data_IF_633411881328
#
_entry.id   IF_633411881328
#
_cell.length_a   1.000
_cell.length_b   1.000
_cell.length_c   1.000
_cell.angle_alpha   90.00
_cell.angle_beta   90.00
_cell.angle_gamma   90.00
#
_symmetry.space_group_name_H-M   'P 1'
#
loop_
_entity.id
_entity.type
_entity.pdbx_description
1 polymer ?
#
# COMPACT_ATOMS: atom_id res chain seq x y z
N UNK A 1 -3.11 -28.46 41.17
CA UNK A 1 -2.90 -27.49 39.84
C UNK A 1 -4.50 -28.32 39.21
N UNK A 2 -4.75 -27.09 38.71
CA UNK A 2 -6.51 -27.36 37.93
C UNK A 2 -6.42 -26.72 36.83
N UNK A 3 -6.39 -27.44 35.56
CA UNK A 3 -6.45 -27.42 34.01
C UNK A 3 -8.09 -26.67 33.64
N UNK A 4 -7.24 -25.13 33.06
CA UNK A 4 -8.53 -24.27 32.53
C UNK A 4 -8.67 -25.05 31.55
N UNK A 5 -9.81 -25.47 30.77
CA UNK A 5 -10.19 -25.49 29.52
C UNK A 5 -10.99 -24.35 28.67
N UNK A 6 -10.10 -23.94 27.46
CA UNK A 6 -11.01 -23.12 26.66
C UNK A 6 -11.81 -23.55 25.73
N UNK A 7 -12.79 -23.05 25.95
CA UNK A 7 -13.97 -23.36 25.02
C UNK A 7 -14.20 -22.62 23.72
N UNK A 8 -13.79 -23.41 22.83
CA UNK A 8 -13.86 -22.62 21.21
C UNK A 8 -15.39 -22.99 20.89
N UNK A 9 -15.98 -21.83 20.43
CA UNK A 9 -17.34 -21.12 20.08
C UNK A 9 -17.04 -21.33 18.61
N UNK A 10 -17.30 -22.08 18.06
CA UNK A 10 -17.58 -22.33 16.57
C UNK A 10 -19.05 -22.05 15.96
N UNK A 11 -19.28 -21.14 15.24
CA UNK A 11 -20.71 -20.36 14.83
C UNK A 11 -20.37 -20.86 13.72
N UNK A 12 -21.61 -21.85 13.47
CA UNK A 12 -21.71 -22.42 11.89
C UNK A 12 -22.82 -21.83 11.56
N UNK A 13 -22.02 -20.77 10.24
CA UNK A 13 -23.09 -20.41 8.70
C UNK A 13 -23.85 -21.50 8.39
N UNK A 14 -25.23 -21.29 8.50
CA UNK A 14 -26.00 -21.89 7.58
C UNK A 14 -26.48 -21.24 6.46
N UNK A 15 -26.31 -21.86 5.24
CA UNK A 15 -26.92 -21.21 4.05
C UNK A 15 -27.78 -22.00 3.76
N UNK A 16 -29.49 -21.29 4.09
CA UNK A 16 -30.45 -21.67 3.64
C UNK A 16 -31.03 -21.38 2.37
N UNK A 17 -30.95 -22.35 1.46
CA UNK A 17 -31.42 -22.23 -0.12
C UNK A 17 -32.28 -22.11 0.07
N UNK A 18 -33.14 -21.28 -1.14
CA UNK A 18 -34.50 -20.79 -0.86
C UNK A 18 -35.17 -21.28 -2.22
N UNK A 19 -36.10 -22.48 -2.51
CA UNK A 19 -36.29 -23.07 -3.69
C UNK A 19 -38.15 -22.53 -3.43
N UNK A 20 -38.68 -21.68 -4.51
CA UNK A 20 -40.18 -20.93 -4.25
C UNK A 20 -41.34 -21.89 -4.32
N UNK A 21 -42.13 -21.04 -3.50
CA UNK A 21 -43.84 -21.84 -4.27
C UNK A 21 -44.54 -21.08 -3.33
N UNK A 22 -45.69 -19.94 -3.59
CA UNK A 22 -46.84 -19.97 -2.99
C UNK A 22 -47.07 -19.07 -1.84
N UNK A 23 -48.05 -18.09 -1.84
CA UNK A 23 -48.99 -17.34 -1.28
C UNK A 23 -49.26 -17.45 0.24
N UNK A 24 -49.22 -16.38 1.28
CA UNK A 24 -50.50 -15.98 1.63
C UNK A 24 -49.92 -15.07 2.82
N UNK A 25 -50.90 -14.32 2.86
CA UNK A 25 -51.20 -12.80 3.53
C UNK A 25 -50.57 -12.91 4.65
N UNK A 26 -49.53 -11.93 5.62
CA UNK A 26 -49.29 -11.68 7.43
C UNK A 26 -48.18 -10.22 7.07
N UNK A 27 -49.07 -9.79 8.26
CA UNK A 27 -48.12 -7.76 8.34
C UNK A 27 -46.76 -7.71 8.16
N UNK A 28 -46.53 -6.61 7.53
CA UNK A 28 -44.55 -6.09 7.31
C UNK A 28 -44.15 -5.62 8.97
N UNK A 29 -43.44 -7.07 8.90
CA UNK A 29 -42.38 -6.59 10.11
C UNK A 29 -41.28 -5.98 9.14
N UNK A 30 -40.81 -4.55 9.43
CA UNK A 30 -39.90 -3.70 8.90
C UNK A 30 -38.56 -4.70 8.00
N UNK A 31 -38.44 -4.53 7.04
CA UNK A 31 -37.42 -5.12 5.87
C UNK A 31 -36.19 -4.16 6.45
N UNK A 32 -34.94 -4.06 6.98
CA UNK A 32 -34.13 -3.55 7.13
C UNK A 32 -33.38 -3.39 5.52
N UNK A 33 -32.86 -2.25 5.02
CA UNK A 33 -32.51 -1.90 3.45
C UNK A 33 -31.34 -2.28 3.94
N UNK A 34 -30.47 -3.95 3.43
CA UNK A 34 -29.24 -4.52 2.95
C UNK A 34 -28.99 -3.55 1.65
N UNK A 35 -28.24 -2.09 1.81
CA UNK A 35 -27.63 -1.69 0.59
C UNK A 35 -26.62 -2.52 -0.03
N UNK A 36 -27.11 -3.16 -1.03
CA UNK A 36 -26.22 -4.31 -2.59
C UNK A 36 -25.72 -3.22 -3.14
N UNK A 37 -24.18 -2.72 -2.50
CA UNK A 37 -23.17 -2.34 -3.67
C UNK A 37 -23.05 -3.46 -4.59
N UNK A 38 -22.99 -3.05 -6.09
CA UNK A 38 -23.21 -3.62 -7.20
C UNK A 38 -21.68 -4.54 -7.18
N UNK A 39 -21.80 -5.92 -7.29
CA UNK A 39 -20.89 -6.70 -7.27
C UNK A 39 -19.47 -6.85 -8.51
N UNK A 40 -19.07 -5.32 -9.20
CA UNK A 40 -17.82 -5.46 -9.87
C UNK A 40 -17.22 -4.24 -9.21
N UNK A 41 -17.09 -4.24 -8.12
CA UNK A 41 -15.99 -2.69 -7.10
C UNK A 41 -15.93 -3.64 -6.49
N UNK A 42 -14.89 -4.78 -5.95
CA UNK A 42 -13.89 -4.60 -4.44
C UNK A 42 -15.05 -4.07 -3.61
N UNK A 43 -15.61 -4.61 -2.81
CA UNK A 43 -16.61 -4.01 -1.91
C UNK A 43 -16.14 -4.03 -0.20
N UNK A 44 -16.16 -2.66 0.22
CA UNK A 44 -16.58 -2.49 1.72
C UNK A 44 -17.82 -3.21 2.09
N UNK A 45 -18.21 -3.99 2.66
CA UNK A 45 -19.66 -3.90 3.78
C UNK A 45 -19.22 -3.70 4.52
N UNK A 46 -20.20 -2.69 5.25
CA UNK A 46 -20.54 -2.38 6.74
C UNK A 46 -21.90 -2.71 7.53
N UNK A 47 -21.49 -4.22 8.02
CA UNK A 47 -22.62 -4.62 8.50
C UNK A 47 -22.90 -4.57 9.87
N UNK A 48 -23.94 -3.26 10.67
CA UNK A 48 -24.69 -2.20 11.65
C UNK A 48 -25.34 -3.44 12.43
N UNK A 49 -24.82 -4.63 13.19
CA UNK A 49 -25.11 -5.06 14.33
C UNK A 49 -25.05 -4.05 15.68
N UNK A 50 -26.35 -4.08 16.36
CA UNK A 50 -26.39 -3.14 17.57
C UNK A 50 -25.23 -3.41 18.34
N UNK A 51 -23.70 -3.24 18.72
CA UNK A 51 -22.87 -3.78 19.42
C UNK A 51 -23.28 -2.35 20.04
N UNK A 52 -22.86 -2.27 21.37
CA UNK A 52 -22.87 -0.97 22.51
C UNK A 52 -21.24 -0.33 21.69
N UNK A 53 -21.49 0.84 20.72
CA UNK A 53 -20.21 1.86 20.68
C UNK A 53 -19.34 2.25 21.61
N UNK A 54 -18.14 2.15 22.07
CA UNK A 54 -17.26 3.23 22.83
C UNK A 54 -17.22 4.54 21.91
N UNK A 55 -16.86 5.48 23.17
CA UNK A 55 -16.49 6.29 22.52
C UNK A 55 -15.11 7.30 22.88
N UNK A 56 -14.41 8.00 22.03
CA UNK A 56 -13.22 9.19 22.18
C UNK A 56 -13.52 9.94 23.36
N UNK A 57 -12.56 9.66 24.62
CA UNK A 57 -12.52 11.19 25.17
C UNK A 57 -11.98 12.55 24.62
N UNK A 58 -10.79 11.83 23.32
CA UNK A 58 -10.09 13.30 22.54
C UNK A 58 -9.84 12.50 21.51
N UNK A 59 -9.14 13.20 20.55
CA UNK A 59 -8.72 12.61 19.01
C UNK A 59 -7.48 12.12 19.02
N UNK A 60 -7.20 11.07 18.80
CA UNK A 60 -6.04 10.46 18.99
C UNK A 60 -4.87 10.67 17.43
N UNK A 61 -3.59 10.95 18.23
CA UNK A 61 -2.94 11.06 17.17
C UNK A 61 -1.47 10.90 17.51
N UNK A 62 -0.27 11.13 16.60
CA UNK A 62 1.19 10.85 16.44
C UNK A 62 1.72 11.53 17.85
N UNK A 63 2.43 10.43 18.51
CA UNK A 63 2.98 10.82 19.96
C UNK A 63 1.75 10.74 21.57
N UNK A 64 0.96 10.14 21.40
CA UNK A 64 -0.06 10.00 22.22
C UNK A 64 0.14 8.71 22.59
N UNK A 65 -0.22 7.76 23.89
CA UNK A 65 -0.56 7.12 24.55
C UNK A 65 -1.36 6.48 25.52
N UNK A 66 -1.68 5.31 25.28
CA UNK A 66 -2.85 5.25 26.34
C UNK A 66 -3.74 4.01 25.88
N UNK A 67 -5.15 3.73 26.87
CA UNK A 67 -5.75 2.34 26.50
C UNK A 67 -6.65 2.28 25.48
N UNK A 68 -7.06 3.87 24.94
CA UNK A 68 -7.89 4.35 24.04
C UNK A 68 -6.68 3.61 22.13
N UNK A 69 -5.70 4.57 22.23
CA UNK A 69 -4.62 4.39 21.34
C UNK A 69 -4.62 2.60 21.34
N UNK A 70 -4.60 1.57 22.53
CA UNK A 70 -4.50 0.82 22.13
C UNK A 70 -5.68 -0.19 21.67
N UNK A 71 -6.96 0.06 22.34
CA UNK A 71 -8.25 -0.42 21.65
C UNK A 71 -8.16 0.18 20.01
N UNK A 72 -7.23 1.03 19.31
CA UNK A 72 -7.53 1.52 18.26
C UNK A 72 -6.81 0.35 17.69
N UNK A 73 -5.51 0.23 17.92
CA UNK A 73 -4.64 -0.79 17.17
C UNK A 73 -4.49 -1.85 17.21
N UNK A 74 -5.80 -2.73 18.29
CA UNK A 74 -6.25 -3.77 18.53
C UNK A 74 -7.01 -3.83 17.62
N UNK A 75 -8.13 -2.89 17.16
CA UNK A 75 -9.33 -3.03 16.30
C UNK A 75 -8.99 -2.81 14.92
N UNK A 76 -7.60 -2.43 14.34
CA UNK A 76 -6.80 -1.83 13.24
C UNK A 76 -6.38 -3.50 12.69
N UNK A 77 -6.08 -4.27 13.70
CA UNK A 77 -5.29 -5.10 13.34
C UNK A 77 -6.68 -6.22 13.07
N UNK A 78 -7.49 -7.18 13.88
CA UNK A 78 -8.98 -7.57 14.18
C UNK A 78 -9.51 -7.15 12.47
N UNK A 79 -9.20 -6.16 11.93
CA UNK A 79 -9.91 -6.10 10.29
C UNK A 79 -8.48 -5.91 9.20
N UNK A 80 -7.23 -6.81 9.78
CA UNK A 80 -6.20 -6.83 8.74
C UNK A 80 -5.33 -6.06 8.32
N UNK A 81 -5.55 -4.47 9.42
CA UNK A 81 -4.71 -3.42 9.12
C UNK A 81 -3.42 -3.91 9.63
N UNK A 82 -1.90 -3.49 9.40
CA UNK A 82 -0.74 -3.90 10.51
C UNK A 82 -0.21 -2.50 11.00
N UNK A 83 -1.02 -1.89 12.41
CA UNK A 83 -0.83 -0.88 12.78
C UNK A 83 0.21 -0.86 13.43
N UNK A 84 2.35 -1.93 13.41
CA UNK A 84 2.57 -2.01 14.08
C UNK A 84 2.73 -2.84 15.38
N UNK A 85 3.11 -2.39 16.48
CA UNK A 85 3.02 -2.61 17.51
C UNK A 85 1.84 -2.05 18.41
N UNK A 86 1.15 -3.64 19.23
CA UNK A 86 0.04 -3.54 19.87
C UNK A 86 0.38 -2.42 21.00
N UNK A 87 1.11 -1.33 21.28
CA UNK A 87 1.31 -1.40 22.78
C UNK A 87 0.90 0.00 23.38
N UNK A 88 -0.20 0.50 22.82
CA UNK A 88 -0.88 1.47 23.50
C UNK A 88 -0.31 2.62 22.87
N UNK A 89 1.12 3.25 22.04
CA UNK A 89 1.38 4.28 21.52
C UNK A 89 0.98 4.64 19.97
N UNK A 90 0.74 6.17 19.69
CA UNK A 90 -0.05 6.10 18.65
C UNK A 90 1.77 6.64 17.59
N UNK A 91 2.32 5.33 17.10
CA UNK A 91 3.19 5.68 16.45
C UNK A 91 3.14 5.71 14.78
N UNK A 92 3.76 6.10 14.21
CA UNK A 92 4.26 5.85 12.67
C UNK A 92 3.09 4.88 12.01
N UNK A 93 3.30 3.83 12.18
CA UNK A 93 2.77 2.34 11.92
C UNK A 93 1.03 2.36 12.51
N UNK A 94 0.79 3.42 12.81
CA UNK A 94 -0.74 3.61 14.00
C UNK A 94 -1.22 4.35 12.63
N UNK A 95 -0.25 5.42 12.53
CA UNK A 95 -1.03 6.35 11.92
C UNK A 95 -0.98 6.26 9.74
N UNK A 96 0.00 5.36 9.63
CA UNK A 96 -0.50 4.69 8.34
C UNK A 96 -1.43 3.99 8.44
N UNK A 97 -1.52 3.22 9.52
CA UNK A 97 -2.96 2.22 9.18
C UNK A 97 -4.24 3.03 9.23
N UNK A 98 -4.13 4.17 10.14
CA UNK A 98 -5.26 5.19 9.56
C UNK A 98 -5.39 5.60 8.69
N UNK A 99 -4.48 5.87 7.72
CA UNK A 99 -4.56 6.29 6.22
C UNK A 99 -5.12 5.76 5.40
N UNK A 100 -4.36 4.05 5.21
CA UNK A 100 -5.15 3.27 4.96
C UNK A 100 -6.71 2.74 5.26
N UNK A 101 -6.69 3.06 5.96
CA UNK A 101 -8.64 3.00 6.76
C UNK A 101 -9.52 4.01 5.91
N UNK A 102 -8.55 5.26 5.81
CA UNK A 102 -9.15 6.46 5.61
C UNK A 102 -9.85 6.49 4.00
N UNK A 103 -8.48 5.51 3.45
CA UNK A 103 -8.38 5.71 2.03
C UNK A 103 -9.57 4.19 1.57
N UNK A 104 -9.17 3.41 2.16
CA UNK A 104 -10.01 1.99 1.76
C UNK A 104 -11.67 2.36 2.30
N UNK A 105 -11.73 2.67 3.50
CA UNK A 105 -12.81 2.76 3.96
C UNK A 105 -14.59 3.70 3.60
N UNK A 106 -13.20 5.19 3.30
CA UNK A 106 -13.76 6.43 3.57
C UNK A 106 -13.77 7.03 1.79
N UNK A 107 -13.52 6.00 1.36
CA UNK A 107 -12.73 6.39 -0.22
C UNK A 107 -12.14 7.71 -0.39
N UNK A 108 -11.29 8.56 0.78
CA UNK A 108 -10.53 9.29 0.75
C UNK A 108 -8.92 9.43 0.21
N UNK A 109 -8.77 10.01 -1.30
CA UNK A 109 -7.70 10.37 -1.93
C UNK A 109 -7.00 10.69 -0.70
N UNK A 110 -5.69 10.00 -1.00
CA UNK A 110 -4.22 10.45 0.03
C UNK A 110 -4.14 12.00 0.34
N UNK A 111 -4.31 12.88 -0.16
CA UNK A 111 -4.15 14.12 -0.41
C UNK A 111 -5.13 15.23 0.84
N UNK A 112 -6.68 14.07 0.96
CA UNK A 112 -7.32 14.34 2.22
C UNK A 112 -7.41 13.33 3.24
N UNK A 113 -6.46 12.35 3.30
CA UNK A 113 -6.32 11.67 4.51
C UNK A 113 -5.70 12.35 5.56
N UNK A 114 -6.00 12.41 6.79
CA UNK A 114 -5.92 12.85 8.03
C UNK A 114 -4.67 12.43 9.27
N UNK A 115 -5.05 10.92 9.31
CA UNK A 115 -3.74 10.13 9.88
C UNK A 115 -4.34 10.67 11.15
N UNK A 116 -5.21 10.84 11.59
CA UNK A 116 -5.52 11.23 13.11
C UNK A 116 -7.39 10.26 13.41
N UNK A 117 -7.35 9.59 14.49
CA UNK A 117 -8.77 9.35 14.99
C UNK A 117 -9.27 9.86 15.34
N UNK A 118 -10.64 10.54 15.31
CA UNK A 118 -11.68 11.09 16.25
C UNK A 118 -13.02 10.50 16.24
N UNK A 119 -13.53 10.96 16.83
CA UNK A 119 -14.70 9.48 17.64
C UNK A 119 -15.66 9.34 16.56
N UNK A 120 -15.77 10.17 15.05
CA UNK A 120 -16.52 9.54 14.45
C UNK A 120 -15.69 8.46 13.40
N UNK A 121 -14.46 8.41 13.26
CA UNK A 121 -13.93 7.23 12.38
C UNK A 121 -13.80 6.53 13.36
N UNK A 122 -13.55 6.64 14.85
CA UNK A 122 -13.73 5.39 16.26
C UNK A 122 -15.09 4.73 15.57
N UNK A 123 -16.42 5.54 15.69
CA UNK A 123 -17.58 4.95 15.74
C UNK A 123 -17.63 3.85 14.23
N UNK A 124 -16.90 4.44 13.08
CA UNK A 124 -16.87 3.52 12.09
C UNK A 124 -15.89 2.25 12.30
N UNK A 125 -15.08 2.85 12.48
CA UNK A 125 -14.06 1.58 12.96
C UNK A 125 -14.56 0.38 13.42
N UNK A 126 -15.29 0.42 14.74
CA UNK A 126 -16.27 -0.61 15.27
C UNK A 126 -17.40 -1.12 14.23
N UNK A 127 -17.94 -0.95 13.33
CA UNK A 127 -18.50 -1.65 12.56
C UNK A 127 -18.15 -3.05 12.22
N UNK A 128 -18.73 -4.01 11.21
CA UNK A 128 -18.48 -4.90 11.18
C UNK A 128 -17.83 -4.76 9.94
N UNK A 129 -16.64 -4.79 9.38
CA UNK A 129 -16.18 -4.13 8.34
C UNK A 129 -15.41 -5.59 7.22
N UNK A 130 -15.67 -5.61 6.25
CA UNK A 130 -15.13 -7.02 5.30
C UNK A 130 -14.41 -6.33 4.31
N UNK A 131 -13.79 -6.41 3.79
CA UNK A 131 -12.97 -6.29 2.67
C UNK A 131 -12.86 -7.61 1.66
N UNK A 132 -13.44 -6.93 0.79
CA UNK A 132 -13.47 -8.24 -0.45
C UNK A 132 -12.66 -7.73 -1.61
N UNK A 133 -12.34 -8.72 -2.03
CA UNK A 133 -11.47 -8.66 -3.35
C UNK A 133 -11.99 -7.64 -4.64
N UNK A 134 -11.41 -7.14 -5.90
CA UNK A 134 -12.22 -6.33 -6.66
C UNK A 134 -11.85 -7.86 -7.84
N UNK A 135 -10.98 -8.46 -7.58
CA UNK A 135 -10.54 -9.65 -8.55
C UNK A 135 -10.53 -10.78 -7.81
N UNK A 136 -11.35 -11.98 -7.97
CA UNK A 136 -11.81 -13.01 -7.55
C UNK A 136 -11.14 -13.88 -8.24
N UNK A 137 -9.89 -14.99 -7.45
CA UNK A 137 -9.71 -15.89 -8.16
C UNK A 137 -10.15 -16.97 -7.28
N UNK A 138 -11.02 -17.98 -8.48
CA UNK A 138 -11.08 -19.53 -7.82
C UNK A 138 -10.13 -20.24 -7.32
N UNK A 139 -8.71 -20.49 -7.58
CA UNK A 139 -7.77 -21.73 -7.55
C UNK A 139 -7.72 -21.41 -5.78
N UNK A 140 -7.66 -22.78 -4.71
CA UNK A 140 -7.66 -22.92 -4.08
C UNK A 140 -5.92 -22.27 -3.69
N UNK A 141 -5.82 -21.91 -2.52
CA UNK A 141 -4.64 -21.33 -1.89
C UNK A 141 -3.96 -19.56 -2.69
N UNK A 142 -5.22 -19.24 -3.60
CA UNK A 142 -4.76 -18.55 -4.46
C UNK A 142 -4.60 -16.74 -3.47
N UNK A 143 -3.03 -16.62 -3.74
CA UNK A 143 -2.79 -15.20 -3.70
C UNK A 143 -2.68 -13.88 -4.35
N UNK A 144 -2.71 -13.00 -4.21
CA UNK A 144 -2.54 -11.83 -4.97
C UNK A 144 -2.95 -10.74 -4.33
N UNK A 145 -1.97 -9.46 -4.81
CA UNK A 145 -2.14 -8.12 -4.26
C UNK A 145 -2.74 -7.05 -5.08
N UNK A 146 -3.97 -6.24 -4.41
CA UNK A 146 -4.29 -5.31 -4.89
C UNK A 146 -3.81 -3.66 -4.56
N UNK A 147 -3.45 -2.87 -5.28
CA UNK A 147 -2.83 -1.46 -5.10
C UNK A 147 -3.56 -0.31 -5.69
N UNK A 148 -3.90 0.34 -4.73
CA UNK A 148 -4.61 1.34 -5.01
C UNK A 148 -3.55 2.96 -4.86
N UNK A 149 -3.44 3.38 -6.50
CA UNK A 149 -2.69 4.26 -6.32
C UNK A 149 -3.18 5.63 -5.38
N UNK A 150 -4.89 6.24 -6.08
CA UNK A 150 -5.29 6.99 -5.93
C UNK A 150 -5.66 7.52 -3.58
N UNK A 151 -5.31 6.73 -3.31
CA UNK A 151 -5.92 6.53 -1.62
C UNK A 151 -4.23 6.23 -0.97
N UNK A 152 -3.43 5.57 -1.93
CA UNK A 152 -1.82 5.41 -1.44
C UNK A 152 -1.90 4.23 0.05
N UNK A 153 -2.86 3.38 -0.50
CA UNK A 153 -3.14 1.89 0.01
C UNK A 153 -3.49 0.32 -0.30
N UNK A 154 -2.71 -0.60 -0.59
CA UNK A 154 -2.47 -1.79 -0.73
C UNK A 154 -3.56 -3.17 0.26
N UNK A 155 -3.75 -3.92 -0.59
CA UNK A 155 -4.98 -5.19 0.18
C UNK A 155 -3.76 -6.25 -0.37
N UNK A 156 -3.22 -7.29 0.26
CA UNK A 156 -3.29 -8.53 0.24
C UNK A 156 -4.52 -9.44 0.51
N UNK A 157 -4.95 -10.38 -0.60
CA UNK A 157 -6.10 -11.19 -0.56
C UNK A 157 -5.09 -12.78 -0.98
N UNK A 158 -5.91 -13.81 -0.03
CA UNK A 158 -5.06 -14.84 0.36
C UNK A 158 -6.71 -15.68 0.35
N UNK A 159 -7.01 -16.79 -0.86
CA UNK A 159 -8.38 -17.59 -0.50
C UNK A 159 -9.47 -16.17 -0.83
N UNK A 160 -9.23 -14.88 -1.55
CA UNK A 160 -10.38 -14.04 -1.53
C UNK A 160 -10.68 -13.75 -0.17
N UNK A 161 -9.68 -13.84 0.80
CA UNK A 161 -10.15 -13.40 2.06
C UNK A 161 -8.68 -12.09 2.51
N UNK A 162 -9.13 -10.25 2.80
CA UNK A 162 -7.62 -9.93 3.23
C UNK A 162 -6.87 -10.62 4.30
N UNK A 163 -5.65 -11.19 3.84
CA UNK A 163 -4.38 -10.90 4.93
C UNK A 163 -3.59 -10.07 5.34
N UNK A 164 -3.47 -8.77 4.56
CA UNK A 164 -2.77 -8.02 5.05
C UNK A 164 -3.18 -6.95 4.05
N UNK A 165 -3.55 -5.66 4.92
CA UNK A 165 -3.91 -3.93 4.61
C UNK A 165 -2.97 -3.15 5.22
N UNK A 166 -1.99 -1.98 4.02
CA UNK A 166 -1.25 -1.53 4.14
C UNK A 166 -1.36 -0.16 3.64
N UNK A 167 -0.91 0.64 4.25
CA UNK A 167 -0.46 2.54 3.89
C UNK A 167 0.76 2.35 2.86
N UNK A 168 0.95 2.63 1.36
CA UNK A 168 2.26 2.39 0.36
C UNK A 168 2.46 3.83 0.64
N UNK A 169 3.37 4.33 0.16
CA UNK A 169 4.18 5.30 -0.58
C UNK A 169 4.42 4.88 -2.72
N UNK A 170 3.54 5.33 -3.25
CA UNK A 170 4.19 5.19 -4.59
C UNK A 170 5.13 5.89 -5.00
N UNK A 171 5.37 6.00 -6.79
CA UNK A 171 6.05 6.87 -7.44
C UNK A 171 5.11 8.58 -7.76
N UNK A 172 6.05 9.46 -7.77
CA UNK A 172 5.39 10.73 -8.29
C UNK A 172 4.85 11.25 -9.14
N UNK A 173 5.11 10.29 -10.20
CA UNK A 173 4.66 11.16 -11.11
C UNK A 173 5.50 11.91 -12.35
N UNK A 174 6.81 12.21 -11.38
CA UNK A 174 7.16 13.61 -11.63
C UNK A 174 8.60 13.12 -12.80
N UNK A 175 9.29 13.68 -14.19
CA UNK A 175 10.40 13.56 -14.41
C UNK A 175 11.44 13.55 -13.21
N UNK A 176 12.49 12.96 -13.40
CA UNK A 176 13.87 13.23 -12.45
C UNK A 176 15.07 13.19 -13.57
N UNK A 177 15.92 13.31 -13.15
CA UNK A 177 17.31 12.83 -14.02
C UNK A 177 18.46 12.82 -12.64
N UNK A 178 19.07 12.08 -12.62
CA UNK A 178 20.44 11.60 -11.37
C UNK A 178 21.51 10.95 -12.09
N UNK A 179 22.58 11.47 -11.68
CA UNK A 179 23.81 10.60 -11.93
C UNK A 179 23.55 9.38 -11.28
N UNK A 180 23.78 7.93 -11.94
CA UNK A 180 23.53 6.90 -11.15
C UNK A 180 25.31 6.10 -11.09
N UNK A 181 25.18 5.72 -10.11
CA UNK A 181 27.00 5.02 -10.14
C UNK A 181 26.42 3.44 -10.35
N UNK A 182 27.63 2.87 -10.99
CA UNK A 182 27.39 1.13 -10.91
C UNK A 182 28.66 0.74 -10.67
N UNK A 183 28.46 0.26 -9.57
CA UNK A 183 29.82 -0.31 -9.18
C UNK A 183 30.30 -1.67 -9.50
N UNK A 184 29.72 -3.10 -10.47
CA UNK A 184 29.43 -3.62 -11.28
C UNK A 184 28.87 -3.33 -13.14
N UNK A 185 29.46 -4.28 -13.61
CA UNK A 185 29.05 -4.38 -14.93
C UNK A 185 28.16 -5.41 -15.03
N UNK A 186 27.67 -5.80 -16.15
CA UNK A 186 26.63 -6.46 -16.32
C UNK A 186 26.61 -7.79 -15.95
N UNK A 187 27.71 -8.56 -15.79
CA UNK A 187 28.20 -9.60 -15.42
C UNK A 187 28.68 -10.17 -14.03
N UNK A 188 28.25 -8.72 -13.82
CA UNK A 188 28.85 -8.41 -11.63
C UNK A 188 29.98 -8.53 -11.36
N UNK A 189 30.98 -8.20 -12.25
CA UNK A 189 32.41 -8.06 -12.43
C UNK A 189 32.47 -6.35 -11.76
N UNK A 190 33.24 -6.28 -10.75
CA UNK A 190 33.36 -5.16 -10.27
C UNK A 190 34.44 -4.16 -11.61
N UNK A 191 33.50 -2.89 -11.46
CA UNK A 191 33.92 -1.70 -12.17
C UNK A 191 35.21 -0.49 -11.21
N UNK A 192 36.49 -0.40 -11.91
CA UNK A 192 37.07 0.56 -11.31
C UNK A 192 38.37 1.30 -12.01
N UNK A 193 37.35 2.80 -12.21
CA UNK A 193 36.53 2.93 -11.33
C UNK A 193 35.27 3.03 -11.47
N UNK A 194 34.05 3.03 -10.60
CA UNK A 194 32.96 2.72 -11.47
C UNK A 194 32.02 3.93 -12.07
N UNK A 195 31.41 3.62 -12.66
CA UNK A 195 30.66 4.38 -14.13
C UNK A 195 29.33 4.74 -13.82
N UNK A 196 30.01 6.19 -13.81
CA UNK A 196 29.01 7.28 -13.48
C UNK A 196 27.66 7.33 -14.90
N UNK A 197 27.23 7.78 -14.97
CA UNK A 197 25.48 7.78 -16.12
C UNK A 197 24.63 8.67 -15.67
N UNK A 198 24.12 9.45 -16.25
CA UNK A 198 23.10 10.49 -16.49
C UNK A 198 21.92 9.57 -16.84
N UNK A 199 20.89 9.52 -15.68
CA UNK A 199 19.64 8.50 -15.54
C UNK A 199 18.89 9.67 -15.70
N UNK A 200 18.17 9.54 -16.63
CA UNK A 200 16.65 10.18 -16.58
C UNK A 200 15.03 9.00 -16.87
N UNK A 201 14.33 9.80 -16.14
CA UNK A 201 13.11 9.32 -16.16
C UNK A 201 11.73 9.78 -15.77
N UNK A 202 10.80 9.12 -15.58
CA UNK A 202 9.18 9.49 -14.71
C UNK A 202 9.39 8.35 -13.62
N UNK A 203 9.01 9.02 -12.50
CA UNK A 203 8.32 8.67 -11.26
C UNK A 203 7.43 8.08 -10.92
N UNK A 204 6.98 7.31 -12.33
CA UNK A 204 5.40 6.71 -12.33
C UNK A 204 5.46 5.07 -11.93
N UNK A 205 4.50 5.34 -10.85
CA UNK A 205 4.15 3.32 -10.68
C UNK A 205 3.04 3.15 -12.13
N UNK A 206 3.30 2.24 -12.55
CA UNK A 206 2.04 2.24 -13.76
C UNK A 206 0.79 1.41 -13.31
N UNK A 207 -0.47 1.70 -13.75
CA UNK A 207 -1.24 0.70 -13.55
C UNK A 207 -1.47 -0.55 -14.50
N UNK A 208 -2.24 -1.56 -14.24
CA UNK A 208 -1.84 -3.11 -14.86
C UNK A 208 -2.02 -4.24 -14.14
N UNK A 209 -1.86 -5.32 -14.64
CA UNK A 209 -1.74 -6.47 -14.33
C UNK A 209 -0.38 -6.86 -14.23
N UNK A 210 0.29 -7.30 -13.49
CA UNK A 210 1.12 -8.02 -13.35
C UNK A 210 1.28 -9.43 -12.02
N UNK A 211 2.52 -9.74 -11.89
CA UNK A 211 2.88 -10.96 -11.22
C UNK A 211 4.48 -10.53 -10.57
N UNK A 212 4.23 -10.74 -8.95
CA UNK A 212 5.79 -10.84 -8.40
C UNK A 212 6.42 -12.21 -9.12
N UNK A 213 8.01 -11.56 -9.81
CA UNK A 213 8.80 -12.71 -10.46
C UNK A 213 10.59 -12.96 -9.82
N UNK A 214 10.65 -11.63 -9.10
CA UNK A 214 11.88 -11.70 -8.61
C UNK A 214 11.61 -11.37 -7.11
N UNK A 215 13.17 -11.63 -6.53
CA UNK A 215 12.56 -11.31 -5.04
C UNK A 215 14.24 -11.09 -4.35
N UNK A 216 14.70 -10.35 -3.26
CA UNK A 216 15.86 -10.42 -2.68
C UNK A 216 15.70 -10.58 -1.10
N UNK A 217 16.17 -11.13 -0.64
CA UNK A 217 16.78 -10.72 1.63
C UNK A 217 17.27 -9.88 1.59
N UNK A 218 17.13 -8.92 2.52
CA UNK A 218 17.67 -7.82 3.51
C UNK A 218 17.82 -6.26 2.54
N UNK A 219 18.75 -5.94 2.78
CA UNK A 219 19.13 -4.42 2.22
C UNK A 219 19.80 -4.38 0.70
N UNK A 220 18.88 -3.89 0.01
CA UNK A 220 18.95 -4.05 -1.50
C UNK A 220 19.36 -2.48 -2.20
N UNK A 221 21.11 -2.57 -2.70
CA UNK A 221 21.31 -1.24 -3.32
C UNK A 221 21.35 -0.97 -4.15
N UNK A 222 20.18 -0.10 -4.80
CA UNK A 222 20.24 0.13 -6.66
C UNK A 222 20.95 0.98 -6.95
N UNK A 223 20.17 1.52 -8.32
CA UNK A 223 20.84 3.18 -8.60
C UNK A 223 20.25 4.18 -8.65
N UNK A 224 19.06 4.11 -7.84
CA UNK A 224 18.18 5.06 -7.37
C UNK A 224 17.98 4.81 -5.93
N UNK A 225 19.22 4.19 -4.81
CA UNK A 225 18.64 3.97 -3.40
C UNK A 225 18.53 2.39 -2.66
N UNK A 226 18.47 2.60 -1.72
CA UNK A 226 18.44 1.05 -0.68
C UNK A 226 16.81 0.71 -0.95
N UNK A 227 16.60 -0.38 -0.73
CA UNK A 227 15.72 -1.20 -0.46
C UNK A 227 15.33 -2.68 0.20
N UNK A 228 14.84 -2.55 1.55
CA UNK A 228 14.66 -3.46 2.09
C UNK A 228 13.89 -5.01 1.70
N UNK A 229 13.78 -5.77 1.25
CA UNK A 229 13.50 -7.29 0.95
C UNK A 229 12.21 -7.00 -0.44
N UNK A 230 13.16 -6.13 -1.09
CA UNK A 230 12.26 -5.79 -2.83
C UNK A 230 11.63 -7.38 -3.13
N UNK A 231 10.61 -7.40 -3.53
CA UNK A 231 9.41 -8.10 -4.50
C UNK A 231 9.00 -7.79 -5.76
N UNK A 232 9.93 -8.05 -6.90
CA UNK A 232 9.76 -7.09 -7.99
C UNK A 232 8.04 -7.36 -8.74
N UNK A 233 7.21 -6.93 -9.41
CA UNK A 233 6.16 -6.86 -10.17
C UNK A 233 6.25 -6.20 -11.47
N UNK A 234 7.28 -5.46 -11.66
CA UNK A 234 7.26 -4.88 -13.11
C UNK A 234 8.37 -4.05 -13.46
N UNK A 235 9.61 -5.05 -13.91
CA UNK A 235 10.99 -4.42 -14.79
C UNK A 235 11.44 -3.82 -12.84
N UNK A 236 12.12 -2.82 -13.34
CA UNK A 236 12.74 -2.60 -11.82
C UNK A 236 11.96 -2.10 -10.54
N UNK A 237 10.34 -2.56 -10.78
CA UNK A 237 9.61 -1.65 -9.69
C UNK A 237 9.18 -2.95 -8.66
N UNK A 238 9.42 -2.38 -7.49
CA UNK A 238 9.25 -3.60 -6.72
C UNK A 238 8.24 -3.05 -5.58
N UNK A 239 7.56 -4.01 -4.93
CA UNK A 239 6.92 -3.52 -3.08
C UNK A 239 8.15 -4.03 -2.09
N UNK A 240 8.80 -2.77 -1.47
CA UNK A 240 9.92 -3.29 -0.74
C UNK A 240 9.87 -2.03 0.67
N UNK A 241 10.55 -2.40 1.57
CA UNK A 241 10.64 -2.04 3.07
C UNK A 241 11.45 0.11 2.57
N UNK A 242 10.46 0.58 3.23
CA UNK A 242 11.76 1.84 3.23
C UNK A 242 11.22 2.66 4.69
N UNK A 243 12.11 3.59 5.18
CA UNK A 243 12.31 4.17 6.40
C UNK A 243 11.56 5.51 6.31
N UNK A 244 11.03 5.59 5.28
CA UNK A 244 9.96 6.50 4.90
C UNK A 244 8.88 6.11 3.62
N UNK A 245 7.56 6.15 4.36
CA UNK A 245 6.30 6.16 3.60
C UNK A 245 5.53 7.20 4.02
N UNK A 246 5.97 8.41 3.21
CA UNK A 246 4.46 9.75 3.92
C UNK A 246 3.02 9.08 2.62
N UNK A 247 2.77 10.03 3.58
CA UNK A 247 1.02 10.16 2.90
C UNK A 247 1.11 10.73 1.45
N UNK A 248 2.09 10.50 0.73
CA UNK A 248 1.99 11.03 -0.91
C UNK A 248 2.87 9.97 -1.46
N UNK A 249 2.34 10.38 -2.84
CA UNK A 249 3.76 9.18 -3.90
C UNK A 249 5.32 10.12 -3.22
N UNK A 250 6.11 9.41 -3.33
CA UNK A 250 7.60 9.45 -3.09
C UNK A 250 8.68 8.98 -3.19
N UNK A 251 8.69 7.61 -4.19
CA UNK A 251 9.32 6.99 -5.18
C UNK A 251 9.77 6.99 -6.52
N UNK A 252 10.71 6.34 -7.14
CA UNK A 252 10.69 6.66 -8.49
C UNK A 252 9.81 5.91 -9.51
N UNK A 253 8.67 5.00 -8.65
CA UNK A 253 8.31 4.33 -9.26
C UNK A 253 7.56 2.51 -8.12
N UNK A 254 8.52 2.88 -7.63
CA UNK A 254 8.63 1.62 -6.47
C UNK A 254 7.51 1.72 -5.53
N UNK A 255 6.59 0.52 -4.70
CA UNK A 255 5.60 0.45 -4.35
C UNK A 255 6.28 0.10 -2.90
N UNK A 256 6.03 1.41 -2.03
CA UNK A 256 7.07 1.92 -0.34
C UNK A 256 6.16 1.04 0.47
N UNK A 257 6.47 0.09 1.43
CA UNK A 257 5.87 0.02 2.49
C UNK A 257 6.36 -0.12 4.01
N UNK A 258 6.22 -0.11 4.99
CA UNK A 258 6.80 -0.12 6.60
C UNK A 258 7.56 -0.91 6.55
N UNK A 259 9.01 -0.64 7.23
CA UNK A 259 9.47 -1.54 7.37
C UNK A 259 9.58 -2.95 8.28
N UNK A 260 8.39 -2.80 9.54
CA UNK A 260 7.71 -3.54 10.10
C UNK A 260 7.93 -4.55 9.14
N UNK A 261 6.58 -4.09 8.42
CA UNK A 261 5.44 -4.89 7.25
C UNK A 261 6.50 -5.57 6.46
N UNK A 262 7.22 -5.04 5.59
CA UNK A 262 8.28 -5.73 4.67
C UNK A 262 9.21 -6.63 5.53
N UNK A 263 9.63 -7.06 6.71
CA UNK A 263 10.02 -7.70 7.40
C UNK A 263 9.12 -9.36 7.22
N UNK A 264 8.28 -9.50 6.91
CA UNK A 264 7.18 -10.70 6.95
C UNK A 264 6.43 -10.45 5.69
N UNK A 265 6.03 -9.44 4.93
CA UNK A 265 5.96 -9.97 3.32
C UNK A 265 6.57 -10.66 2.70
N UNK A 266 7.74 -11.04 2.68
CA UNK A 266 7.86 -11.93 1.54
C UNK A 266 7.66 -13.24 1.52
N UNK A 267 7.38 -13.81 3.15
CA UNK A 267 6.62 -14.67 3.25
C UNK A 267 5.15 -14.93 2.97
N UNK A 268 4.96 -14.27 2.72
CA UNK A 268 3.20 -13.95 2.36
C UNK A 268 2.58 -14.53 0.75
N UNK A 269 3.94 -13.74 0.33
CA UNK A 269 3.61 -13.96 -1.32
C UNK A 269 4.71 -14.89 -2.19
N UNK A 270 4.57 -15.81 -3.47
CA UNK A 270 5.24 -16.01 -3.86
C UNK A 270 5.60 -16.00 -5.50
N UNK A 271 6.39 -16.32 -6.26
CA UNK A 271 6.83 -16.03 -7.43
C UNK A 271 5.39 -16.73 -7.99
N UNK A 272 4.88 -15.38 -9.18
CA UNK A 272 3.65 -16.09 -10.26
C UNK A 272 2.38 -15.64 -9.26
N UNK A 273 2.65 -15.01 -7.98
CA UNK A 273 1.10 -14.28 -7.27
C UNK A 273 0.65 -13.01 -8.41
N UNK A 274 -0.78 -12.61 -8.34
CA UNK A 274 -0.83 -11.83 -9.11
C UNK A 274 -0.83 -10.18 -8.42
N UNK A 275 -0.28 -9.19 -8.97
CA UNK A 275 -0.54 -7.71 -8.77
C UNK A 275 -1.15 -7.07 -9.84
N UNK A 276 -2.24 -6.60 -9.40
CA UNK A 276 -3.48 -5.53 -9.91
C UNK A 276 -3.17 -4.46 -9.17
N UNK A 277 -3.05 -3.01 -9.87
CA UNK A 277 -3.02 -2.07 -9.55
C UNK A 277 -3.85 -0.86 -10.63
N UNK A 278 -4.38 -0.75 -9.47
CA UNK A 278 -5.01 0.73 -10.35
C UNK A 278 -4.97 1.77 -10.06
N UNK A 279 -4.53 2.54 -11.04
CA UNK A 279 -4.02 4.63 -11.31
C UNK A 279 -5.13 5.41 -11.58
N UNK A 280 -6.27 4.56 -10.66
CA UNK A 280 -7.78 5.77 -11.20
C UNK A 280 -7.79 5.93 -12.55
N UNK A 281 -7.42 5.47 -13.59
CA UNK A 281 -7.87 5.70 -14.91
C UNK A 281 -8.33 4.47 -15.77
N UNK A 282 -7.95 3.49 -15.94
CA UNK A 282 -8.23 2.29 -16.25
C UNK A 282 -8.07 2.05 -15.56
N UNK A 283 -8.87 0.26 -15.22
CA UNK A 283 -8.85 -0.99 -15.08
C UNK A 283 -7.74 -1.67 -15.74
N UNK A 284 -6.89 -2.65 -14.48
CA UNK A 284 -5.98 -3.16 -14.70
C UNK A 284 -5.47 -3.92 -16.07
N UNK A 285 -6.34 -4.59 -16.34
CA UNK A 285 -6.38 -5.62 -17.79
C UNK A 285 -6.91 -4.90 -18.93
N UNK A 286 -6.91 -3.20 -18.92
CA UNK A 286 -7.16 -2.67 -19.80
C UNK A 286 -5.95 -1.96 -20.25
N UNK A 287 -4.98 -1.92 -19.97
CA UNK A 287 -3.81 -1.20 -19.65
C UNK A 287 -3.18 -1.52 -21.09
N UNK A 288 -2.59 -0.59 -22.01
CA UNK A 288 -1.49 -1.28 -22.78
C UNK A 288 -0.28 -1.58 -22.11
N UNK A 289 0.73 -2.41 -22.97
CA UNK A 289 1.83 -2.68 -22.48
C UNK A 289 2.83 -1.16 -22.31
N UNK A 290 2.37 -0.19 -23.38
CA UNK A 290 3.09 1.21 -23.41
C UNK A 290 2.72 1.50 -21.71
N UNK A 291 1.81 1.82 -21.42
CA UNK A 291 0.93 1.91 -20.46
C UNK A 291 1.77 1.40 -18.71
N UNK A 292 1.55 0.12 -19.25
CA UNK A 292 2.66 -0.48 -17.84
C UNK A 292 3.86 -0.98 -18.43
N UNK A 293 4.76 -0.34 -19.35
CA UNK A 293 5.77 -0.01 -19.15
C UNK A 293 6.62 1.34 -18.75
N UNK A 294 7.48 1.20 -17.61
CA UNK A 294 8.13 2.24 -16.96
C UNK A 294 8.81 3.17 -17.57
N UNK A 295 9.15 4.36 -17.69
CA UNK A 295 9.81 5.19 -18.63
C UNK A 295 11.34 5.79 -17.75
N UNK A 296 12.23 4.88 -18.41
CA UNK A 296 13.94 5.25 -17.79
C UNK A 296 14.68 5.20 -19.23
N UNK A 297 15.42 5.99 -19.51
CA UNK A 297 16.79 5.82 -20.63
C UNK A 297 18.10 5.09 -19.61
N UNK A 298 17.81 4.34 -18.90
CA UNK A 298 19.35 3.34 -18.43
C UNK A 298 19.19 2.21 -19.06
N UNK A 299 20.14 1.26 -20.03
CA UNK A 299 19.92 0.05 -20.47
C UNK A 299 19.96 -1.21 -19.23
N UNK A 300 19.45 -1.68 -19.83
CA UNK A 300 18.72 -2.95 -19.17
C UNK A 300 20.07 -3.83 -18.68
N UNK A 301 20.59 -4.32 -17.57
CA UNK A 301 21.27 -4.91 -17.43
C UNK A 301 21.11 -6.34 -18.08
N UNK A 302 20.08 -6.82 -18.27
CA UNK A 302 19.55 -7.64 -18.92
C UNK A 302 19.14 -8.24 -20.67
N UNK A 303 19.22 -7.42 -21.15
CA UNK A 303 18.83 -7.48 -22.78
C UNK A 303 18.55 -9.32 -22.80
N UNK A 304 17.00 -9.31 -22.05
CA UNK A 304 16.90 -10.53 -22.92
C UNK A 304 16.27 -10.20 -24.31
N UNK A 305 17.59 -11.35 -25.14
CA UNK A 305 17.34 -11.76 -26.66
C UNK A 305 16.27 -11.22 -27.32
N UNK A 306 16.14 -10.00 -28.54
CA UNK A 306 15.43 -9.94 -29.13
C UNK A 306 13.96 -9.20 -29.76
N UNK A 307 14.34 -7.75 -29.61
CA UNK A 307 13.00 -7.32 -30.39
C UNK A 307 14.07 -5.91 -31.19
N UNK A 308 14.56 -5.86 -32.29
CA UNK A 308 14.88 -4.50 -33.23
C UNK A 308 13.98 -3.94 -33.29
N UNK A 309 13.58 -3.17 -32.25
CA UNK A 309 13.04 -2.26 -32.39
C UNK A 309 14.08 -1.03 -32.98
N UNK A 310 13.46 -0.73 -34.76
CA UNK A 310 14.06 0.30 -35.65
C UNK A 310 12.97 1.56 -35.14
N UNK A 311 13.57 1.99 -34.79
CA UNK A 311 13.48 3.59 -33.70
C UNK A 311 13.63 4.74 -34.90
N UNK A 312 12.41 4.75 -35.93
CA UNK A 312 12.44 6.07 -36.51
C UNK A 312 12.40 7.01 -35.77
N UNK A 313 13.25 7.55 -35.63
CA UNK A 313 13.21 8.98 -35.44
C UNK A 313 12.77 10.32 -35.39
N UNK A 314 11.98 10.14 -35.00
CA UNK A 314 10.65 11.28 -35.80
C UNK A 314 10.82 12.82 -35.06
N UNK A 315 11.57 13.55 -35.38
CA UNK A 315 12.22 14.82 -34.53
C UNK A 315 10.74 15.65 -34.32
N UNK A 316 10.23 15.72 -33.00
CA UNK A 316 9.01 16.53 -33.13
C UNK A 316 9.69 17.72 -32.61
N UNK A 317 9.55 19.23 -32.87
CA UNK A 317 9.92 20.29 -32.44
C UNK A 317 9.65 20.54 -31.54
N UNK A 318 10.15 20.74 -30.48
CA UNK A 318 9.19 21.40 -28.81
C UNK A 318 8.39 22.73 -29.03
N UNK A 319 6.95 22.76 -28.89
CA UNK A 319 6.27 23.17 -28.88
C UNK A 319 6.75 24.27 -27.67
N UNK A 320 7.17 25.48 -27.68
CA UNK A 320 7.59 26.87 -26.19
C UNK A 320 6.01 27.31 -25.80
N UNK A 321 5.99 26.45 -24.81
CA UNK A 321 4.06 27.53 -23.78
C UNK A 321 5.14 28.00 -22.86
N UNK A 322 4.19 28.89 -22.37
CA UNK A 322 5.02 30.44 -21.85
C UNK A 322 4.97 29.65 -20.35
N UNK A 323 5.89 30.30 -20.01
CA UNK A 323 6.87 30.17 -18.45
C UNK A 323 5.82 30.46 -17.47
N UNK A 324 5.28 30.15 -16.16
CA UNK A 324 4.55 30.58 -14.88
C UNK A 324 5.46 31.24 -14.28
N UNK A 325 5.06 32.52 -14.20
CA UNK A 325 5.83 33.40 -13.09
C UNK A 325 5.86 33.33 -11.79
N UNK A 326 6.92 32.56 -11.40
CA UNK A 326 7.40 32.41 -10.11
C UNK A 326 7.10 33.36 -8.56
N UNK A 327 6.13 32.72 -7.75
CA UNK A 327 5.89 33.43 -6.70
C UNK A 327 6.59 32.59 -5.64
N UNK A 328 7.61 33.75 -4.80
CA UNK A 328 8.88 33.12 -3.90
C UNK A 328 8.08 32.52 -2.23
N UNK A 329 7.99 31.10 -1.89
CA UNK A 329 7.83 30.62 -0.84
C UNK A 329 8.63 30.81 0.01
N UNK A 330 9.15 31.53 0.80
CA UNK A 330 10.57 30.55 1.98
C UNK A 330 11.36 29.38 1.97
N UNK A 331 12.01 29.04 1.88
CA UNK A 331 12.26 27.77 2.54
C UNK A 331 12.15 27.16 4.00
N UNK A 332 11.15 26.28 4.32
CA UNK A 332 11.57 25.69 5.67
C UNK A 332 12.59 25.68 6.56
N UNK A 333 12.45 26.45 8.03
CA UNK A 333 13.79 26.45 8.34
C UNK A 333 14.42 24.61 8.38
N UNK A 334 15.78 24.80 9.02
CA UNK A 334 16.72 23.50 9.61
C UNK A 334 16.29 23.23 11.15
N UNK A 335 15.96 21.61 11.21
CA UNK A 335 15.55 21.45 12.57
C UNK A 335 17.17 21.89 13.61
N UNK A 336 17.37 22.18 14.44
CA UNK A 336 18.10 22.44 16.08
C UNK A 336 19.24 21.40 15.94
N UNK A 337 20.40 21.55 15.97
CA UNK A 337 21.53 20.62 16.16
C UNK A 337 21.48 20.22 17.81
N UNK A 338 21.65 18.99 17.36
CA UNK A 338 21.76 17.71 18.55
C UNK A 338 23.11 18.46 19.77
N UNK A 339 22.40 18.64 20.75
CA UNK A 339 23.78 18.98 21.64
C UNK A 339 24.28 17.77 22.37
N UNK A 340 24.83 17.13 22.62
CA UNK A 340 24.51 15.80 23.21
C UNK A 340 25.69 16.11 24.59
N UNK A 341 25.36 15.60 25.92
CA UNK A 341 26.45 16.30 26.94
C UNK A 341 26.82 15.41 27.40
N UNK A 342 28.22 15.94 27.01
CA UNK A 342 29.56 15.60 27.64
C UNK A 342 29.42 14.96 28.91
N UNK A 343 29.64 13.83 29.45
CA UNK A 343 29.64 13.46 30.70
C UNK A 343 30.82 13.00 30.90
N UNK A 344 31.83 13.46 32.03
CA UNK A 344 32.75 13.55 32.49
C UNK A 344 32.43 13.12 33.95
N UNK A 345 33.21 12.26 33.83
CA UNK A 345 33.06 11.59 35.18
C UNK A 345 34.38 11.65 35.87
N UNK A 346 34.36 12.33 37.27
CA UNK A 346 35.45 12.58 37.73
C UNK A 346 35.16 11.47 39.21
N UNK A 347 36.20 10.63 39.75
CA UNK A 347 36.52 9.52 40.85
C UNK A 347 35.56 9.29 41.50
#
# INVERSE_FOLDING_TARGET
MPAIAAAGVLSAVVIAGFSGGGGASGNPGAVKNIGTVPASTGGVVVQTDPVPKTTLTKTLKVGMSGPEVKAAQVRLKSMGFDPGPLDGTFGPGTQQAIWAFEGLVMKRPYAQQIGKLDNNLWQLMQDPIVFSPRRTDPKAGATHMEIYLDTQSAILFKDNKSELITHISSGTGQVWCEIVKYDTDNKGNPLNPPLEKDVCGVSKTPGGKFQFYRRYSGDRQGPLGGMWNPIYFNYGIAVHGAHNVPNAPASHGCIRIPMFIANYFPQLVAKGDLVYVWDGIKEPEQQSLQDMTPVFNYDNPNPSSTTTSTTTSTTVKPVVTPKPTASSAPPPAAPPADTTPTNTATL
#
